data_IF_454578817222
#
_entry.id   IF_454578817222
#
_cell.length_a   1.000
_cell.length_b   1.000
_cell.length_c   1.000
_cell.angle_alpha   90.00
_cell.angle_beta   90.00
_cell.angle_gamma   90.00
#
_symmetry.space_group_name_H-M   'P 1'
#
loop_
_entity.id
_entity.type
_entity.pdbx_description
1 polymer ?
#
# COMPACT_ATOMS: atom_id res chain seq x y z
N UNK A 1 3.74 -23.53 -13.80
CA UNK A 1 3.78 -22.32 -13.60
C UNK A 1 2.97 -21.56 -14.58
N UNK A 2 2.02 -21.41 -14.68
CA UNK A 2 1.50 -20.22 -15.38
C UNK A 2 2.18 -19.18 -15.76
N UNK A 3 2.84 -18.89 -16.95
CA UNK A 3 3.62 -17.68 -17.47
C UNK A 3 3.08 -16.92 -17.82
N UNK A 4 2.46 -15.71 -17.09
CA UNK A 4 2.29 -14.45 -17.23
C UNK A 4 3.41 -13.64 -17.59
N UNK A 5 4.21 -14.08 -18.16
CA UNK A 5 5.43 -12.92 -18.90
C UNK A 5 5.25 -11.62 -19.52
N UNK A 6 4.03 -11.98 -19.88
CA UNK A 6 3.43 -10.65 -21.06
C UNK A 6 2.85 -9.83 -20.32
N UNK A 7 2.52 -10.20 -18.74
CA UNK A 7 2.07 -9.12 -17.87
C UNK A 7 3.48 -8.41 -17.69
N UNK A 8 4.37 -8.87 -17.99
CA UNK A 8 6.02 -8.11 -16.94
C UNK A 8 6.18 -7.24 -18.65
N UNK A 9 6.18 -7.38 -19.39
CA UNK A 9 6.47 -6.57 -20.39
C UNK A 9 5.55 -5.12 -20.80
N UNK A 10 4.05 -5.55 -20.19
CA UNK A 10 3.16 -4.29 -20.19
C UNK A 10 3.20 -3.90 -19.10
N UNK A 11 4.01 -4.10 -18.22
CA UNK A 11 4.01 -3.26 -16.88
C UNK A 11 5.25 -2.51 -16.71
N UNK A 12 6.12 -3.23 -17.06
CA UNK A 12 7.63 -2.85 -16.89
C UNK A 12 8.13 -3.08 -15.72
N UNK A 13 7.49 -3.93 -14.80
CA UNK A 13 7.94 -4.57 -13.47
C UNK A 13 9.59 -5.28 -13.53
N UNK A 14 9.86 -5.06 -12.23
CA UNK A 14 10.88 -5.84 -12.76
C UNK A 14 10.60 -7.27 -11.97
N UNK A 15 11.82 -8.21 -12.46
CA UNK A 15 12.06 -9.48 -11.79
C UNK A 15 11.55 -9.81 -10.59
N UNK A 16 11.76 -8.74 -9.43
CA UNK A 16 12.05 -8.90 -8.17
C UNK A 16 10.33 -9.27 -7.55
N UNK A 17 9.64 -7.87 -8.54
CA UNK A 17 7.86 -7.79 -8.57
C UNK A 17 7.61 -9.31 -9.08
N UNK A 18 8.39 -9.61 -10.66
CA UNK A 18 6.98 -10.77 -11.11
C UNK A 18 7.93 -12.06 -10.32
N UNK A 19 8.86 -11.87 -9.69
CA UNK A 19 9.46 -13.59 -8.74
C UNK A 19 8.33 -13.75 -7.76
N UNK A 20 7.88 -12.39 -6.81
CA UNK A 20 7.34 -12.78 -5.60
C UNK A 20 5.69 -12.97 -6.15
N UNK A 21 4.95 -12.15 -6.98
CA UNK A 21 3.52 -12.66 -7.30
C UNK A 21 3.67 -14.05 -7.63
N UNK A 22 2.42 -14.13 -6.70
CA UNK A 22 1.66 -15.64 -6.51
C UNK A 22 1.21 -16.38 -7.78
N UNK A 23 0.46 -15.35 -8.37
CA UNK A 23 -0.72 -15.83 -9.35
C UNK A 23 -0.84 -14.70 -10.46
N UNK A 24 -1.53 -14.80 -11.84
CA UNK A 24 -2.08 -14.20 -12.64
C UNK A 24 -2.86 -13.01 -12.20
N UNK A 25 -3.65 -13.72 -11.14
CA UNK A 25 -5.28 -12.87 -10.38
C UNK A 25 -4.19 -11.90 -9.63
N UNK A 26 -3.35 -12.38 -9.00
CA UNK A 26 -2.79 -10.70 -7.96
C UNK A 26 -2.13 -10.02 -8.83
N UNK A 27 -1.91 -10.61 -9.84
CA UNK A 27 -0.73 -9.47 -10.77
C UNK A 27 -2.03 -8.29 -11.58
N UNK A 28 -2.75 -8.65 -12.21
CA UNK A 28 -4.39 -8.52 -12.60
C UNK A 28 -4.48 -7.48 -11.38
N UNK A 29 -5.00 -7.80 -10.25
CA UNK A 29 -5.29 -6.71 -9.22
C UNK A 29 -4.21 -5.71 -8.66
N UNK A 30 -3.05 -5.26 -9.33
CA UNK A 30 -1.96 -4.42 -8.47
C UNK A 30 -2.14 -3.35 -9.95
N UNK A 31 -2.36 -4.37 -11.48
CA UNK A 31 -2.37 -3.57 -12.83
C UNK A 31 -3.59 -2.85 -12.32
N UNK A 32 -4.69 -3.32 -12.59
CA UNK A 32 -6.44 -2.73 -12.41
C UNK A 32 -5.89 -1.55 -11.47
N UNK A 33 -5.41 -1.46 -10.43
CA UNK A 33 -5.10 -0.40 -9.28
C UNK A 33 -4.03 0.97 -9.77
N UNK A 34 -3.39 0.21 -11.26
CA UNK A 34 -2.68 1.36 -11.31
C UNK A 34 -1.60 1.62 -10.70
N UNK A 35 -0.91 0.45 -10.06
CA UNK A 35 0.46 0.36 -9.59
C UNK A 35 1.62 0.67 -10.51
N UNK A 36 2.66 1.83 -9.68
CA UNK A 36 4.10 1.91 -10.53
C UNK A 36 5.28 1.48 -9.53
N UNK A 37 5.73 0.29 -9.94
CA UNK A 37 7.37 -0.07 -9.38
C UNK A 37 8.08 1.22 -8.92
N UNK A 38 8.36 1.25 -7.87
CA UNK A 38 9.53 2.31 -6.65
C UNK A 38 10.38 1.38 -5.87
N UNK A 39 11.26 1.59 -5.63
CA UNK A 39 12.48 1.38 -4.15
C UNK A 39 11.79 2.32 -3.46
N UNK A 40 11.42 1.97 -2.10
CA UNK A 40 10.88 2.69 -0.97
C UNK A 40 11.78 1.98 0.28
N UNK A 41 12.02 2.40 0.72
CA UNK A 41 13.13 3.07 2.49
C UNK A 41 14.33 1.32 1.87
N UNK A 42 14.28 0.71 0.50
CA UNK A 42 15.76 0.22 0.00
C UNK A 42 14.97 -1.04 -0.06
N UNK A 43 13.16 -1.22 0.07
CA UNK A 43 12.77 -2.16 -0.66
C UNK A 43 12.00 -2.31 -1.87
N UNK A 44 11.91 -3.24 -2.99
CA UNK A 44 10.76 -3.14 -4.55
C UNK A 44 9.55 -2.56 -3.80
N UNK A 45 8.82 -2.18 -4.04
CA UNK A 45 7.15 -1.38 -3.93
C UNK A 45 6.45 -1.81 -4.92
N UNK A 46 5.28 -1.75 -5.56
CA UNK A 46 4.54 -1.30 -6.29
C UNK A 46 3.65 -0.26 -5.11
N UNK A 47 3.79 1.09 -5.64
CA UNK A 47 3.37 2.09 -4.96
C UNK A 47 1.89 2.86 -5.82
N UNK A 48 1.28 3.21 -5.13
CA UNK A 48 -0.45 4.18 -5.66
C UNK A 48 -0.12 5.55 -6.33
N UNK A 49 -0.06 6.01 -7.19
CA UNK A 49 0.45 7.39 -8.12
C UNK A 49 -0.39 8.33 -7.97
N UNK A 50 -1.29 7.96 -7.56
CA UNK A 50 -2.70 8.61 -7.02
C UNK A 50 -3.02 8.93 -5.77
N UNK A 51 -1.93 8.55 -4.86
CA UNK A 51 -1.85 9.58 -3.51
C UNK A 51 -1.36 10.91 -3.58
N UNK A 52 -2.29 11.40 -2.77
CA UNK A 52 -2.26 13.06 -2.54
C UNK A 52 -1.71 13.17 -1.78
N UNK A 53 -0.39 13.81 -1.50
CA UNK A 53 0.07 14.41 -0.44
C UNK A 53 -0.19 15.51 0.30
N UNK A 54 -0.84 16.46 -0.47
CA UNK A 54 -1.60 17.83 0.26
C UNK A 54 -2.92 17.56 0.66
N UNK A 55 -3.58 16.27 0.77
CA UNK A 55 -4.67 16.44 1.15
C UNK A 55 -5.29 16.03 2.47
N UNK A 56 -6.19 16.85 3.00
CA UNK A 56 -6.57 16.92 4.25
C UNK A 56 -7.62 15.99 4.48
N UNK A 57 -7.34 14.72 4.00
CA UNK A 57 -8.19 13.31 4.40
C UNK A 57 -8.33 12.86 5.70
N UNK A 58 -8.00 13.42 6.23
CA UNK A 58 -8.26 12.94 7.83
C UNK A 58 -9.44 14.19 8.55
N UNK A 59 -9.83 15.41 7.40
CA UNK A 59 -11.26 15.78 8.18
C UNK A 59 -12.65 15.34 7.85
N UNK A 60 -12.62 13.93 7.95
CA UNK A 60 -14.11 13.33 7.85
C UNK A 60 -14.53 13.13 8.62
N UNK A 61 -15.65 13.81 8.88
CA UNK A 61 -16.78 13.91 10.50
C UNK A 61 -17.14 12.33 10.80
N UNK A 62 -16.86 11.27 9.92
CA UNK A 62 -17.62 10.18 10.42
C UNK A 62 -16.23 9.37 11.01
N UNK A 63 -14.81 9.84 10.85
CA UNK A 63 -13.51 9.43 11.41
C UNK A 63 -13.60 10.23 13.40
N UNK A 64 -14.18 10.99 13.42
CA UNK A 64 -14.54 11.73 14.59
C UNK A 64 -15.18 10.73 15.59
N UNK A 65 -15.88 10.19 14.73
CA UNK A 65 -16.68 8.74 15.49
C UNK A 65 -16.21 7.73 16.05
N UNK A 66 -15.15 7.70 14.85
CA UNK A 66 -14.40 5.99 15.03
C UNK A 66 -13.28 6.33 16.38
N UNK A 67 -12.27 7.62 16.26
CA UNK A 67 -11.02 7.16 16.28
C UNK A 67 -11.37 9.15 17.89
N UNK A 68 -10.94 8.59 18.76
CA UNK A 68 -10.88 9.16 20.55
C UNK A 68 -9.87 10.11 19.99
N UNK A 69 -8.59 9.61 19.69
CA UNK A 69 -7.78 10.62 19.40
C UNK A 69 -7.49 11.72 17.98
N UNK A 70 -8.98 11.78 17.16
CA UNK A 70 -9.18 12.49 15.99
C UNK A 70 -8.70 14.05 15.97
N UNK A 71 -9.06 14.39 17.06
CA UNK A 71 -8.62 15.89 17.23
C UNK A 71 -7.32 16.25 17.28
N UNK A 72 -6.04 15.36 17.58
CA UNK A 72 -4.89 15.26 17.85
C UNK A 72 -4.55 15.37 16.24
N UNK A 73 -4.55 15.28 14.91
CA UNK A 73 -4.80 15.07 14.07
C UNK A 73 -5.50 14.84 12.63
N UNK A 74 -7.17 15.69 12.78
CA UNK A 74 -7.51 15.86 12.11
C UNK A 74 -7.03 16.52 11.23
N UNK A 75 -6.45 17.87 11.67
CA UNK A 75 -5.51 19.02 10.26
C UNK A 75 -4.22 17.99 9.88
N UNK A 76 -3.99 17.20 10.06
CA UNK A 76 -3.13 16.59 9.25
C UNK A 76 -3.13 16.45 7.60
N UNK A 77 -2.18 16.56 7.05
CA UNK A 77 -2.68 16.08 5.75
C UNK A 77 -1.82 14.46 5.30
N UNK A 78 -1.55 14.19 4.51
CA UNK A 78 -1.44 12.95 4.08
C UNK A 78 0.09 12.83 4.71
N UNK A 79 0.60 13.78 3.55
CA UNK A 79 2.23 13.67 3.94
C UNK A 79 2.56 14.20 5.35
N UNK A 80 1.90 14.71 6.22
CA UNK A 80 1.84 15.08 7.80
C UNK A 80 1.98 12.97 8.40
N UNK A 81 1.10 12.76 8.35
CA UNK A 81 0.45 11.10 8.52
C UNK A 81 1.73 10.31 8.38
N UNK A 82 2.04 10.18 6.77
CA UNK A 82 3.77 9.72 6.16
C UNK A 82 4.24 9.96 6.84
N UNK A 83 4.90 10.73 7.30
CA UNK A 83 6.10 11.71 8.32
C UNK A 83 6.08 11.35 9.51
N UNK A 84 5.15 10.80 10.42
CA UNK A 84 4.72 10.04 11.72
C UNK A 84 4.93 8.71 11.06
N UNK A 85 4.55 8.04 10.24
CA UNK A 85 4.90 6.70 9.71
C UNK A 85 3.65 6.13 9.61
N UNK A 86 2.40 6.62 9.59
CA UNK A 86 1.10 6.42 9.20
C UNK A 86 0.55 6.28 8.02
N UNK A 87 -0.32 5.38 7.75
CA UNK A 87 -0.85 5.29 6.32
C UNK A 87 -1.62 6.66 5.94
N UNK A 88 -1.05 7.17 4.58
CA UNK A 88 -2.33 8.32 3.98
C UNK A 88 -3.40 8.24 3.81
N UNK A 89 -4.56 8.63 3.64
CA UNK A 89 -5.80 8.46 3.96
C UNK A 89 -6.56 8.60 1.81
N UNK A 90 -7.13 7.82 1.57
CA UNK A 90 -7.97 8.15 0.33
C UNK A 90 -9.04 8.95 0.52
N UNK A 91 -9.84 9.62 -0.73
CA UNK A 91 -10.44 10.66 -0.78
C UNK A 91 -12.11 10.29 0.55
N UNK A 92 -11.88 8.98 0.62
CA UNK A 92 -13.22 8.38 1.69
C UNK A 92 -12.88 8.80 2.99
N UNK A 93 -11.16 8.75 3.41
CA UNK A 93 -10.71 9.30 4.84
C UNK A 93 -10.21 7.34 5.09
N UNK A 94 -10.32 6.63 4.03
CA UNK A 94 -9.66 5.25 4.82
C UNK A 94 -8.40 5.34 4.66
N UNK A 95 -7.78 4.78 5.55
CA UNK A 95 -6.05 4.30 4.75
C UNK A 95 -5.81 3.10 4.14
N UNK A 96 -4.50 3.98 2.77
CA UNK A 96 -4.28 2.90 2.21
C UNK A 96 -3.61 1.60 2.95
N UNK A 97 -3.86 0.49 2.52
CA UNK A 97 -3.48 -0.81 2.75
C UNK A 97 -2.00 -1.04 2.26
N UNK A 98 -0.65 -1.70 3.13
CA UNK A 98 0.04 -1.83 2.93
C UNK A 98 0.25 -3.50 2.70
N UNK A 99 0.46 -4.38 1.25
CA UNK A 99 0.51 -5.59 1.28
C UNK A 99 1.39 -6.05 0.85
N UNK A 100 1.84 -7.03 1.19
CA UNK A 100 3.10 -7.82 1.32
C UNK A 100 3.13 -8.60 -0.19
N UNK A 101 3.28 -8.78 -1.14
CA UNK A 101 3.32 -9.43 -2.80
C UNK A 101 3.79 -10.97 -2.71
N UNK A 102 2.80 -11.63 -2.68
CA UNK A 102 3.43 -13.35 -2.75
C UNK A 102 2.88 -14.22 -1.14
N UNK A 103 2.80 -13.16 -0.31
CA UNK A 103 2.71 -13.28 1.15
C UNK A 103 4.05 -13.17 1.95
N UNK A 104 5.08 -13.36 1.85
CA UNK A 104 7.00 -13.63 2.44
C UNK A 104 7.18 -12.63 3.20
N UNK A 105 7.67 -12.51 3.78
CA UNK A 105 7.86 -11.31 4.58
C UNK A 105 9.14 -10.50 4.53
N UNK A 106 9.70 -10.99 3.35
CA UNK A 106 10.89 -10.39 3.20
C UNK A 106 10.50 -9.56 1.36
N UNK A 107 9.54 -9.85 0.81
CA UNK A 107 8.87 -9.50 -0.39
C UNK A 107 8.53 -8.55 -0.52
N UNK A 108 8.37 -7.86 -1.79
CA UNK A 108 8.30 -6.37 -2.18
C UNK A 108 6.97 -5.60 -1.53
N UNK A 109 6.35 -4.90 -1.07
CA UNK A 109 5.05 -4.40 -0.61
C UNK A 109 3.95 -4.03 -2.11
N UNK A 110 3.01 -3.85 -2.19
CA UNK A 110 1.61 -2.83 -2.93
C UNK A 110 0.85 -2.11 -2.20
N UNK A 111 0.65 -0.89 -2.62
CA UNK A 111 -0.05 0.01 -1.95
C UNK A 111 -1.22 0.23 -2.49
N UNK A 112 -2.00 0.04 -1.90
CA UNK A 112 -3.53 -0.42 -2.12
C UNK A 112 -4.72 0.74 -1.39
N UNK A 113 -5.88 0.50 -1.83
CA UNK A 113 -7.61 1.28 -0.98
C UNK A 113 -7.83 0.14 -0.88
N UNK A 114 -8.53 0.21 0.95
CA UNK A 114 -9.06 -0.53 1.38
C UNK A 114 -10.13 -1.69 0.46
N UNK A 115 -10.64 -0.88 -0.36
CA UNK A 115 -11.70 -1.26 -1.60
C UNK A 115 -10.54 -2.07 -2.66
N UNK A 116 -9.87 -2.04 -3.08
CA UNK A 116 -8.83 -2.72 -3.63
C UNK A 116 -8.12 -3.97 -3.05
N UNK A 117 -8.03 -3.88 -1.78
CA UNK A 117 -7.33 -4.83 -1.06
C UNK A 117 -8.40 -6.12 -0.83
N UNK A 118 -9.74 -5.43 -0.06
CA UNK A 118 -10.43 -6.43 0.26
C UNK A 118 -11.72 -6.71 -0.34
N UNK A 119 -11.84 -6.04 -0.97
CA UNK A 119 -13.59 -5.93 -1.89
C UNK A 119 -13.43 -6.75 -3.10
N UNK A 120 -14.74 -7.32 -4.06
CA UNK A 120 -14.43 -7.83 -5.57
C UNK A 120 -14.11 -9.18 -5.41
N UNK A 121 -13.81 -9.84 -4.10
CA UNK A 121 -12.74 -11.08 -3.76
C UNK A 121 -11.51 -10.92 -3.84
N UNK A 122 -10.66 -10.16 -4.20
CA UNK A 122 -9.52 -9.84 -3.92
C UNK A 122 -8.73 -10.10 -2.52
N UNK A 123 -10.03 -9.73 -1.85
CA UNK A 123 -9.14 -10.51 -0.78
C UNK A 123 -8.65 -11.95 -0.26
N UNK A 124 -9.36 -12.59 -1.12
CA UNK A 124 -9.41 -14.43 -1.27
C UNK A 124 -7.68 -14.65 -2.24
N UNK A 125 -8.01 -13.42 -3.38
CA UNK A 125 -6.67 -13.65 -4.28
C UNK A 125 -5.76 -13.32 -3.67
N UNK A 126 -5.37 -12.24 -2.96
CA UNK A 126 -4.35 -12.07 -2.08
C UNK A 126 -3.92 -12.17 -0.65
N UNK A 127 -5.23 -12.60 -0.33
CA UNK A 127 -5.10 -13.65 1.39
C UNK A 127 -5.09 -15.14 0.79
N UNK A 128 -4.71 -15.68 0.09
CA UNK A 128 -4.91 -17.32 -0.14
C UNK A 128 -4.67 -18.07 0.60
N UNK A 129 -3.68 -17.97 1.81
CA UNK A 129 -2.86 -18.69 2.77
C UNK A 129 -3.58 -17.93 3.67
N UNK A 130 -4.06 -18.18 4.78
CA UNK A 130 -4.71 -17.76 6.05
C UNK A 130 -3.48 -17.47 7.46
N UNK A 131 -2.90 -18.19 7.04
CA UNK A 131 -1.49 -18.14 8.09
C UNK A 131 -0.36 -17.37 7.14
N UNK A 132 -0.46 -16.08 7.52
CA UNK A 132 0.54 -15.48 6.84
C UNK A 132 2.15 -15.55 7.40
N UNK A 133 3.10 -15.68 6.57
CA UNK A 133 4.35 -16.36 6.92
C UNK A 133 5.17 -15.22 7.38
N UNK A 134 4.61 -14.15 7.96
CA UNK A 134 4.94 -12.83 8.53
C UNK A 134 5.00 -12.48 10.16
N UNK A 135 5.90 -11.85 10.55
CA UNK A 135 5.85 -11.79 12.25
C UNK A 135 5.22 -9.82 11.77
N UNK A 136 3.89 -10.20 12.79
CA UNK A 136 3.20 -9.17 12.85
C UNK A 136 3.68 -7.87 13.38
N UNK A 137 4.05 -7.81 14.31
CA UNK A 137 5.26 -6.93 14.68
C UNK A 137 6.20 -6.35 14.43
N UNK A 138 6.99 -7.23 13.54
CA UNK A 138 8.34 -7.05 12.21
C UNK A 138 7.20 -5.99 11.34
N UNK A 139 6.27 -6.63 10.80
CA UNK A 139 5.19 -5.57 10.10
C UNK A 139 4.80 -4.59 9.88
N UNK A 140 4.07 -4.31 11.17
CA UNK A 140 3.97 -2.74 11.73
C UNK A 140 5.02 -1.97 11.45
N UNK A 141 6.71 -2.35 12.35
CA UNK A 141 7.48 -1.60 11.78
C UNK A 141 7.90 -1.31 10.72
N UNK A 142 7.94 -2.55 9.78
CA UNK A 142 8.50 -2.34 8.19
C UNK A 142 7.33 -1.31 7.49
N UNK A 143 6.06 -1.15 7.89
CA UNK A 143 4.98 -0.56 7.24
C UNK A 143 5.27 1.26 7.76
N UNK A 144 5.42 1.12 8.71
CA UNK A 144 5.68 2.96 9.79
C UNK A 144 7.13 3.02 9.13
N UNK A 145 7.76 2.69 8.42
CA UNK A 145 9.24 3.19 8.13
C UNK A 145 9.04 3.20 6.19
N UNK A 146 8.23 2.22 5.89
CA UNK A 146 7.08 2.40 4.35
C UNK A 146 7.28 3.71 4.07
N UNK A 147 5.59 4.23 5.14
CA UNK A 147 5.37 5.44 5.10
C UNK A 147 6.52 6.62 5.09
N UNK A 148 7.09 6.61 6.20
CA UNK A 148 8.04 7.36 6.46
C UNK A 148 9.17 7.69 5.58
N UNK A 149 9.50 6.95 4.72
CA UNK A 149 9.68 6.74 3.15
C UNK A 149 9.33 7.78 2.36
N UNK A 150 7.65 6.74 2.32
CA UNK A 150 6.86 7.63 1.04
C UNK A 150 7.12 9.58 1.83
N UNK A 151 6.98 9.64 2.52
CA UNK A 151 6.84 11.26 3.04
C UNK A 151 8.00 11.88 1.97
N UNK A 152 8.69 11.70 1.57
CA UNK A 152 10.10 12.08 0.95
C UNK A 152 9.78 12.53 -0.57
N UNK A 153 8.73 11.85 -0.85
CA UNK A 153 7.75 12.30 -2.39
C UNK A 153 7.34 13.58 -2.40
N UNK A 154 6.67 13.72 -1.07
CA UNK A 154 5.73 15.35 -1.12
C UNK A 154 6.33 15.95 -0.41
N UNK A 155 7.58 15.74 0.01
CA UNK A 155 8.60 16.82 1.27
C UNK A 155 8.63 18.31 0.15
N UNK A 156 9.35 17.99 -1.24
CA UNK A 156 9.36 19.22 -1.67
C UNK A 156 8.62 19.81 -2.47
N UNK A 157 7.10 19.65 -2.18
CA UNK A 157 5.98 19.89 -2.83
C UNK A 157 5.48 20.92 -1.97
N UNK A 158 6.01 21.35 -0.58
CA UNK A 158 5.49 22.10 -0.16
C UNK A 158 6.89 23.15 -0.01
#
# INVERSE_FOLDING_TARGET
MENYAHLQQQTGWSDTIFKAIGSEAEALIYIKAGLIEKTVNGRQALTNPTIDGRAFNCRKEWLKEKFADYDSWKDWNNADLMGEGFPPRDENGDPYELHHIGQRQDSPFAELTYWQHMTDGNNAILHPKRESEIDRQQFDREKAAHWMARFNDFKDSY
#
